data_IF_235407204340
#
_entry.id   IF_235407204340
#
_cell.length_a   1.000
_cell.length_b   1.000
_cell.length_c   1.000
_cell.angle_alpha   90.00
_cell.angle_beta   90.00
_cell.angle_gamma   90.00
#
_symmetry.space_group_name_H-M   'P 1'
#
loop_
_entity.id
_entity.type
_entity.pdbx_description
1 polymer ?
#
# COMPACT_ATOMS: atom_id res chain seq x y z
N UNK A 1 -10.48 4.22 -45.57
CA UNK A 1 -10.36 2.70 -45.13
C UNK A 1 -8.89 2.27 -44.57
N UNK A 2 -8.10 2.32 -45.52
CA UNK A 2 -6.80 1.55 -44.64
C UNK A 2 -6.06 2.57 -43.12
N UNK A 3 -6.46 3.58 -43.62
CA UNK A 3 -6.08 4.50 -41.98
C UNK A 3 -7.58 4.47 -40.76
N UNK A 4 -8.34 3.99 -41.31
CA UNK A 4 -9.31 3.60 -39.93
C UNK A 4 -8.79 2.18 -39.38
N UNK A 5 -8.33 1.29 -40.32
CA UNK A 5 -8.34 -0.09 -40.13
C UNK A 5 -6.90 -0.26 -38.97
N UNK A 6 -5.86 0.60 -39.80
CA UNK A 6 -4.40 0.77 -38.68
C UNK A 6 -5.27 1.17 -37.14
N UNK A 7 -5.69 2.51 -37.12
CA UNK A 7 -6.42 2.98 -35.87
C UNK A 7 -7.14 1.94 -35.14
N UNK A 8 -8.04 1.32 -35.48
CA UNK A 8 -8.94 0.30 -34.80
C UNK A 8 -7.20 -0.74 -34.35
N UNK A 9 -7.00 -1.51 -35.42
CA UNK A 9 -5.78 -2.10 -35.08
C UNK A 9 -5.07 -1.40 -33.67
N UNK A 10 -4.17 -0.27 -33.82
CA UNK A 10 -3.60 0.65 -32.25
C UNK A 10 -4.46 0.38 -31.38
N UNK A 11 -5.48 0.19 -31.70
CA UNK A 11 -6.69 0.42 -29.77
C UNK A 11 -6.43 -1.33 -29.48
N UNK A 12 -6.23 -2.21 -29.94
CA UNK A 12 -6.30 -3.35 -29.56
C UNK A 12 -4.33 -3.25 -28.78
N UNK A 13 -3.75 -3.06 -28.97
CA UNK A 13 -2.11 -3.55 -28.57
C UNK A 13 -2.14 -2.62 -27.10
N UNK A 14 -3.24 -1.12 -26.81
CA UNK A 14 -3.50 -0.43 -25.69
C UNK A 14 -3.90 -1.08 -24.14
N UNK A 15 -4.28 -2.14 -24.89
CA UNK A 15 -5.79 -2.44 -23.63
C UNK A 15 -4.79 -3.53 -22.76
N UNK A 16 -3.17 -3.98 -23.05
CA UNK A 16 -3.03 -4.68 -21.72
C UNK A 16 -2.55 -4.17 -20.94
N UNK A 17 -2.67 -3.92 -20.12
CA UNK A 17 -2.11 -3.06 -18.92
C UNK A 17 -2.55 -4.24 -17.42
N UNK A 18 -1.88 -5.39 -17.22
CA UNK A 18 -1.94 -6.24 -15.81
C UNK A 18 -1.82 -5.20 -14.74
N UNK A 19 -3.69 -4.91 -13.74
CA UNK A 19 -3.16 -4.31 -12.96
C UNK A 19 -3.20 -5.50 -12.15
N UNK A 20 -1.63 -5.42 -11.56
CA UNK A 20 -1.41 -6.44 -10.26
C UNK A 20 -2.22 -5.76 -8.85
N UNK A 21 -3.18 -6.54 -8.96
CA UNK A 21 -3.84 -6.11 -7.63
C UNK A 21 -2.93 -6.37 -6.37
N UNK A 22 -2.66 -5.61 -5.94
CA UNK A 22 -1.64 -5.69 -4.75
C UNK A 22 -2.63 -7.10 -3.67
N UNK A 23 -2.26 -8.05 -3.24
CA UNK A 23 -2.73 -8.68 -2.50
C UNK A 23 -1.79 -8.19 -1.06
N UNK A 24 -3.29 -7.35 -0.43
CA UNK A 24 -3.17 -7.25 1.33
C UNK A 24 -2.93 -8.60 2.22
N UNK A 25 -1.69 -8.79 2.28
CA UNK A 25 -1.36 -9.43 3.31
C UNK A 25 -1.47 -9.43 4.78
N UNK A 26 -2.13 -9.77 5.83
CA UNK A 26 -1.37 -9.90 7.46
C UNK A 26 -0.60 -10.81 7.56
N UNK A 27 0.23 -11.89 6.67
CA UNK A 27 1.02 -12.23 7.15
C UNK A 27 2.62 -11.34 6.76
N UNK A 28 2.41 -10.57 5.87
CA UNK A 28 3.26 -9.55 5.37
C UNK A 28 3.66 -8.35 6.61
N UNK A 29 2.19 -7.84 6.96
CA UNK A 29 2.15 -6.66 7.67
C UNK A 29 2.69 -7.00 9.16
N UNK A 30 2.20 -8.39 9.75
CA UNK A 30 2.88 -9.02 11.07
C UNK A 30 4.43 -9.35 10.79
N UNK A 31 5.02 -10.05 9.79
CA UNK A 31 6.11 -10.17 9.68
C UNK A 31 7.06 -8.89 9.65
N UNK A 32 7.09 -8.60 9.16
CA UNK A 32 7.62 -6.46 8.97
C UNK A 32 7.55 -6.27 10.74
N UNK A 33 6.43 -5.81 11.36
CA UNK A 33 6.22 -5.70 12.60
C UNK A 33 6.66 -6.17 13.61
N UNK A 34 7.34 -7.56 13.45
CA UNK A 34 7.91 -8.53 13.87
C UNK A 34 8.93 -8.61 13.49
N UNK A 35 9.69 -7.40 12.88
CA UNK A 35 11.30 -8.17 12.79
C UNK A 35 12.31 -7.34 13.49
N UNK A 36 13.36 -7.65 13.60
CA UNK A 36 14.43 -7.10 14.69
C UNK A 36 14.85 -5.22 14.70
N UNK A 37 14.65 -5.32 12.97
CA UNK A 37 15.02 -3.17 12.68
C UNK A 37 14.14 -2.77 14.14
N UNK A 38 12.72 -3.37 14.78
CA UNK A 38 12.21 -2.30 15.37
C UNK A 38 12.82 -2.25 17.04
N UNK A 39 13.93 -3.00 17.04
CA UNK A 39 14.39 -3.15 18.54
C UNK A 39 13.98 -3.26 19.74
N UNK A 40 12.29 -3.61 19.34
CA UNK A 40 11.14 -4.22 20.47
C UNK A 40 10.65 -2.99 20.45
N UNK A 41 9.08 -2.72 20.81
CA UNK A 41 7.93 -1.78 21.04
C UNK A 41 7.55 -1.76 22.28
N UNK A 42 8.19 -1.83 23.50
CA UNK A 42 8.03 -0.84 24.17
C UNK A 42 7.48 0.51 24.26
N UNK A 43 6.61 0.80 25.20
CA UNK A 43 6.04 2.37 25.14
C UNK A 43 7.15 3.16 25.65
N UNK A 44 6.73 4.17 24.60
CA UNK A 44 7.92 5.55 24.80
C UNK A 44 9.29 5.11 24.02
N UNK A 45 9.38 4.23 23.57
CA UNK A 45 10.54 3.85 22.79
C UNK A 45 10.76 3.90 21.37
N UNK A 46 11.39 4.36 20.81
CA UNK A 46 11.85 4.51 19.17
C UNK A 46 11.59 3.20 18.20
N UNK A 47 11.65 2.57 19.07
CA UNK A 47 10.75 1.10 18.02
C UNK A 47 9.38 1.23 18.25
N UNK A 48 8.60 2.16 18.97
CA UNK A 48 7.25 1.98 19.14
C UNK A 48 6.80 2.99 18.12
N UNK A 49 7.48 4.29 18.21
CA UNK A 49 7.22 5.20 17.08
C UNK A 49 7.66 4.67 16.01
N UNK A 50 8.36 3.76 15.85
CA UNK A 50 8.57 3.49 14.52
C UNK A 50 7.65 2.52 13.57
N UNK A 51 7.17 1.60 14.85
CA UNK A 51 5.70 0.77 14.63
C UNK A 51 4.57 1.21 14.43
N UNK A 52 4.38 2.79 14.85
CA UNK A 52 3.11 3.02 14.82
C UNK A 52 3.40 3.81 13.48
N UNK A 53 4.57 4.65 13.44
CA UNK A 53 4.47 5.05 11.95
C UNK A 53 4.18 4.08 10.88
N UNK A 54 4.79 2.92 10.66
CA UNK A 54 4.50 1.86 9.81
C UNK A 54 3.07 1.78 9.23
N UNK A 55 2.39 1.60 11.18
CA UNK A 55 0.69 1.35 10.79
C UNK A 55 -0.09 2.21 10.42
N UNK A 56 0.17 3.36 10.86
CA UNK A 56 -0.12 4.74 9.85
C UNK A 56 -0.01 4.84 8.41
N UNK A 57 1.31 4.24 7.87
CA UNK A 57 1.83 4.51 6.32
C UNK A 57 0.40 3.06 6.08
N UNK A 58 0.80 2.32 6.49
CA UNK A 58 -0.52 0.94 5.92
C UNK A 58 -1.93 1.41 5.84
N UNK A 59 -1.94 1.73 6.80
CA UNK A 59 -3.56 2.16 6.67
C UNK A 59 -3.90 2.96 5.63
N UNK A 60 -3.44 4.30 5.59
CA UNK A 60 -3.12 4.91 3.94
C UNK A 60 -3.36 4.47 2.89
N UNK A 61 -2.16 3.37 3.01
CA UNK A 61 -2.02 2.48 1.54
C UNK A 61 -3.14 1.60 0.80
N UNK A 62 -3.86 0.85 2.27
CA UNK A 62 -4.99 0.25 1.90
C UNK A 62 -6.29 0.81 1.83
N UNK A 63 -6.09 2.50 1.98
CA UNK A 63 -7.54 3.38 1.83
C UNK A 63 -8.58 3.24 3.07
N UNK A 64 -7.88 3.01 4.26
CA UNK A 64 -8.43 3.37 5.40
C UNK A 64 -8.48 4.69 5.59
N UNK A 65 -9.54 4.83 6.45
CA UNK A 65 -10.25 6.59 6.51
C UNK A 65 -9.94 6.83 8.16
N UNK A 66 -8.81 7.89 8.51
CA UNK A 66 -8.75 8.48 9.64
C UNK A 66 -9.61 8.79 10.23
N UNK A 67 -9.28 8.11 12.06
CA UNK A 67 -10.80 8.47 12.44
C UNK A 67 -9.86 9.29 14.13
N UNK A 68 -8.84 9.38 14.24
CA UNK A 68 -7.72 10.01 15.46
C UNK A 68 -8.36 11.40 15.55
N UNK A 69 -7.84 11.94 16.09
CA UNK A 69 -8.04 13.40 16.67
C UNK A 69 -7.45 14.50 15.24
N UNK A 70 -8.01 15.35 14.64
CA UNK A 70 -8.00 15.65 13.37
C UNK A 70 -7.28 15.45 12.40
N UNK A 71 -8.14 13.89 12.39
CA UNK A 71 -8.15 13.26 10.97
C UNK A 71 -6.30 12.25 11.25
N UNK A 72 -5.63 11.89 12.23
CA UNK A 72 -4.99 11.24 12.54
C UNK A 72 -5.00 9.67 12.33
N UNK A 73 -4.35 8.91 11.95
CA UNK A 73 -4.95 7.44 12.11
C UNK A 73 -4.45 6.70 13.64
N UNK A 74 -3.68 7.39 14.28
CA UNK A 74 -3.17 6.59 15.20
C UNK A 74 -2.77 8.07 16.57
#
# INVERSE_FOLDING_TARGET
MRLFTIIFCCSILISCTSNKEEIISLEKDVSVLADDTFNGRKTGTEGELQAAAYIEQRFEQIGLQPKGMMGAYT
#
